data_IF_559618120713
#
_entry.id   IF_559618120713
#
_cell.length_a   1.000
_cell.length_b   1.000
_cell.length_c   1.000
_cell.angle_alpha   90.00
_cell.angle_beta   90.00
_cell.angle_gamma   90.00
#
_symmetry.space_group_name_H-M   'P 1'
#
loop_
_entity.id
_entity.type
_entity.pdbx_description
1 polymer ?
#
# COMPACT_ATOMS: atom_id res chain seq x y z
N UNK A 1 2.56 1.01 21.70
CA UNK A 1 2.62 0.35 20.81
C UNK A 1 2.28 1.84 19.99
N UNK A 2 2.71 2.25 18.93
CA UNK A 2 1.91 3.99 18.09
C UNK A 2 2.11 2.83 16.36
N UNK A 3 0.52 2.94 16.05
CA UNK A 3 -0.09 2.50 14.93
C UNK A 3 -0.93 4.10 13.99
N UNK A 4 -0.36 3.70 12.96
CA UNK A 4 -1.46 4.63 12.29
C UNK A 4 -2.21 3.96 10.75
N UNK A 5 -3.61 4.81 11.13
CA UNK A 5 -4.79 4.30 10.25
C UNK A 5 -5.05 4.85 8.81
N UNK A 6 -4.24 4.09 7.71
CA UNK A 6 -4.20 4.33 6.61
C UNK A 6 -5.34 3.86 5.75
N UNK A 7 -5.15 4.74 4.59
CA UNK A 7 -6.10 4.24 3.38
C UNK A 7 -6.90 5.37 2.70
N UNK A 8 -7.75 4.64 1.79
CA UNK A 8 -8.19 5.88 1.19
C UNK A 8 -9.04 7.14 1.15
N UNK A 9 -9.86 8.09 0.95
CA UNK A 9 -10.78 9.16 1.28
C UNK A 9 -12.18 8.05 1.45
N UNK A 10 -12.74 8.62 2.49
CA UNK A 10 -13.92 8.50 3.01
C UNK A 10 -14.34 6.32 3.35
N UNK A 11 -13.15 5.76 3.47
CA UNK A 11 -13.05 4.80 3.71
C UNK A 11 -13.73 4.19 5.39
N UNK A 12 -13.85 5.16 5.97
CA UNK A 12 -13.65 4.91 7.55
C UNK A 12 -12.81 4.61 8.78
N UNK A 13 -11.71 5.73 8.24
CA UNK A 13 -10.71 5.70 9.21
C UNK A 13 -10.94 6.44 10.28
N UNK A 14 -11.70 7.52 10.61
CA UNK A 14 -11.78 8.23 11.98
C UNK A 14 -13.15 7.51 12.80
N UNK A 15 -14.00 6.61 12.14
CA UNK A 15 -15.04 6.09 12.50
C UNK A 15 -14.18 4.65 13.15
N UNK A 16 -13.32 4.09 12.47
CA UNK A 16 -12.33 3.23 13.30
C UNK A 16 -11.86 3.26 14.51
N UNK A 17 -11.42 4.63 14.60
CA UNK A 17 -10.64 5.30 15.71
C UNK A 17 -11.47 5.31 16.96
N UNK A 18 -12.80 5.36 16.83
CA UNK A 18 -14.07 6.36 17.38
C UNK A 18 -14.84 4.88 17.76
N UNK A 19 -14.51 3.42 17.19
CA UNK A 19 -14.69 2.23 17.62
C UNK A 19 -14.02 1.65 18.61
N UNK A 20 -12.65 2.24 18.45
CA UNK A 20 -11.64 1.70 18.89
C UNK A 20 -11.57 2.21 20.77
N UNK A 21 -11.60 3.70 20.64
CA UNK A 21 -12.34 4.44 21.96
C UNK A 21 -13.29 5.33 22.01
N UNK A 22 -14.01 4.94 22.12
CA UNK A 22 -15.39 5.77 22.00
C UNK A 22 -15.04 7.49 22.81
N UNK A 23 -14.39 7.42 23.59
CA UNK A 23 -14.14 8.68 24.65
C UNK A 23 -13.17 9.69 23.63
N UNK A 24 -12.32 9.25 22.92
CA UNK A 24 -11.84 10.06 22.11
C UNK A 24 -12.45 10.89 21.25
N UNK A 25 -13.52 11.00 21.17
CA UNK A 25 -14.66 11.82 20.45
C UNK A 25 -14.08 12.32 18.83
N UNK A 26 -13.43 11.79 17.61
CA UNK A 26 -12.29 12.20 16.90
C UNK A 26 -13.72 12.61 16.17
N UNK A 27 -13.55 13.66 15.11
CA UNK A 27 -14.20 14.58 14.54
C UNK A 27 -14.78 13.54 13.19
N UNK A 28 -16.11 12.96 12.88
CA UNK A 28 -16.40 12.26 11.43
C UNK A 28 -17.19 13.58 10.79
N UNK A 29 -17.00 13.50 9.66
CA UNK A 29 -18.15 14.43 8.76
C UNK A 29 -19.40 13.53 8.13
N UNK A 30 -20.38 14.21 7.87
CA UNK A 30 -21.37 13.81 7.64
C UNK A 30 -21.12 12.70 5.93
N UNK A 31 -21.85 11.57 5.75
CA UNK A 31 -21.79 10.95 4.55
C UNK A 31 -22.23 11.67 3.49
N UNK A 32 -21.31 12.22 2.22
CA UNK A 32 -21.80 12.85 1.62
C UNK A 32 -23.21 12.20 0.37
N UNK A 33 -24.17 12.76 0.39
CA UNK A 33 -25.89 12.44 -0.11
C UNK A 33 -25.16 11.90 -1.95
N UNK A 34 -24.44 12.23 -2.48
CA UNK A 34 -23.58 12.22 -4.30
C UNK A 34 -23.15 11.40 -3.91
N UNK A 35 -22.05 11.04 -3.38
CA UNK A 35 -21.26 9.53 -3.06
C UNK A 35 -21.53 8.49 -2.40
N UNK A 36 -22.17 8.49 -1.22
CA UNK A 36 -22.55 7.69 -0.47
C UNK A 36 -21.36 7.17 0.63
N UNK A 37 -20.16 8.10 0.35
CA UNK A 37 -18.74 8.36 0.97
C UNK A 37 -18.97 9.26 2.38
N UNK A 38 -18.36 8.84 3.08
CA UNK A 38 -18.07 9.71 4.41
C UNK A 38 -16.78 11.28 4.07
N UNK A 39 -17.75 12.16 4.32
CA UNK A 39 -17.21 13.51 3.95
C UNK A 39 -15.24 13.95 4.76
N UNK A 40 -14.74 14.28 4.19
CA UNK A 40 -13.52 14.65 5.23
C UNK A 40 -13.39 15.80 5.62
N UNK A 41 -12.83 15.19 7.20
CA UNK A 41 -13.15 16.49 8.02
C UNK A 41 -11.48 16.49 8.60
N UNK A 42 -10.81 15.11 8.70
CA UNK A 42 -9.23 14.82 9.14
C UNK A 42 -8.55 15.39 7.80
N UNK A 43 -8.27 17.01 8.28
CA UNK A 43 -7.12 17.31 7.30
C UNK A 43 -5.21 17.46 7.80
N UNK A 44 -5.11 17.04 9.55
CA UNK A 44 -3.93 16.62 9.62
C UNK A 44 -3.73 15.54 10.28
N UNK A 45 -2.96 14.89 10.27
CA UNK A 45 -2.57 13.83 11.36
C UNK A 45 -2.64 14.17 12.86
N UNK A 46 -3.75 13.21 13.55
CA UNK A 46 -3.35 13.42 14.85
C UNK A 46 -2.97 11.81 15.52
N UNK A 47 -2.40 11.86 17.29
CA UNK A 47 -1.93 11.02 17.79
C UNK A 47 -2.99 10.92 19.10
N UNK A 48 -3.79 9.71 19.25
CA UNK A 48 -4.61 9.66 20.25
C UNK A 48 -4.32 8.79 21.20
N UNK A 49 -4.13 8.56 22.15
CA UNK A 49 -3.72 7.46 23.53
C UNK A 49 -5.05 6.41 23.19
N UNK A 50 -4.72 5.18 23.23
CA UNK A 50 -6.07 3.86 23.76
C UNK A 50 -5.78 3.49 24.61
N UNK A 51 -4.63 3.86 25.70
CA UNK A 51 -4.28 3.19 27.07
C UNK A 51 -3.17 2.42 27.14
N UNK A 52 -2.47 2.06 28.19
CA UNK A 52 -1.70 1.02 27.94
C UNK A 52 -0.31 1.36 27.41
N UNK A 53 -0.25 2.79 27.19
CA UNK A 53 1.21 3.43 26.29
C UNK A 53 1.24 2.48 24.84
N UNK A 54 -0.66 2.75 24.43
CA UNK A 54 -0.77 2.79 23.38
C UNK A 54 -1.43 3.63 22.67
N UNK A 55 -1.01 3.91 21.19
CA UNK A 55 -1.26 4.99 20.42
C UNK A 55 -1.63 4.83 18.74
N UNK A 56 -3.03 5.11 18.71
CA UNK A 56 -3.28 5.30 17.13
C UNK A 56 -3.13 6.31 16.43
N UNK A 57 -2.60 6.58 15.41
CA UNK A 57 -3.06 7.79 14.37
C UNK A 57 -4.12 7.97 13.23
N UNK A 58 -5.12 8.69 13.52
CA UNK A 58 -5.59 9.40 12.50
C UNK A 58 -5.34 9.94 11.00
N UNK A 59 -4.90 9.39 10.14
CA UNK A 59 -4.68 10.26 8.86
C UNK A 59 -5.53 11.00 8.01
N UNK A 60 -5.04 11.76 7.39
CA UNK A 60 -5.87 12.13 6.33
C UNK A 60 -5.95 11.05 5.27
N UNK A 61 -7.35 11.05 4.27
CA UNK A 61 -7.59 10.44 3.48
C UNK A 61 -6.76 9.95 2.32
N UNK A 62 -5.80 9.12 1.61
CA UNK A 62 -4.78 8.78 0.47
C UNK A 62 -5.77 9.25 -0.84
N UNK A 63 -5.55 10.36 -1.61
CA UNK A 63 -6.09 10.50 -2.64
C UNK A 63 -5.60 9.97 -4.11
N UNK A 64 -4.02 9.98 -3.79
CA UNK A 64 -3.06 9.54 -4.88
C UNK A 64 -2.44 8.91 -3.71
N UNK A 65 -1.38 7.56 -4.49
CA UNK A 65 0.05 7.13 -3.84
C UNK A 65 0.95 7.10 -4.51
N UNK A 66 1.96 8.32 -4.90
CA UNK A 66 2.89 8.10 -5.37
C UNK A 66 3.96 7.74 -4.91
N UNK A 67 4.83 7.10 -5.80
CA UNK A 67 5.98 5.58 -5.32
C UNK A 67 7.40 7.18 -5.17
N UNK A 68 7.65 7.85 -4.45
CA UNK A 68 8.68 8.59 -4.57
C UNK A 68 10.23 7.00 -3.59
N UNK A 69 11.29 7.75 -3.99
CA UNK A 69 12.49 7.23 -3.58
C UNK A 69 12.57 5.24 -4.17
N UNK A 70 11.30 5.08 -5.02
CA UNK A 70 11.44 3.57 -5.45
C UNK A 70 12.18 3.36 -6.85
N UNK A 71 12.89 2.42 -7.09
CA UNK A 71 13.67 2.72 -8.72
C UNK A 71 12.71 1.08 -8.58
N UNK A 72 13.45 0.77 -10.18
CA UNK A 72 11.96 -0.40 -10.91
C UNK A 72 13.28 -1.90 -10.29
N UNK A 73 14.25 -1.67 -10.06
CA UNK A 73 15.01 -2.74 -9.24
C UNK A 73 14.79 -2.80 -7.95
N UNK A 74 14.45 -2.24 -7.27
CA UNK A 74 13.79 -2.53 -5.71
C UNK A 74 12.52 -3.03 -6.08
N UNK A 75 11.18 -2.59 -6.82
CA UNK A 75 10.36 -3.06 -6.79
C UNK A 75 10.32 -4.49 -6.48
N UNK A 76 10.25 -5.72 -7.08
CA UNK A 76 10.34 -6.98 -6.26
C UNK A 76 10.41 -7.54 -5.31
N UNK A 77 11.45 -6.81 -4.49
CA UNK A 77 11.57 -6.59 -2.60
C UNK A 77 10.12 -6.55 -2.28
N UNK A 78 9.34 -5.50 -2.36
CA UNK A 78 7.86 -5.31 -2.29
C UNK A 78 7.03 -6.72 -2.19
N UNK A 79 7.09 -7.15 -3.09
CA UNK A 79 6.07 -7.93 -3.18
C UNK A 79 6.57 -9.29 -2.99
N UNK A 80 5.98 -9.77 -1.19
CA UNK A 80 6.58 -10.92 -0.75
C UNK A 80 5.55 -12.06 -1.56
N UNK A 81 4.88 -12.19 -2.46
CA UNK A 81 4.31 -13.33 -2.71
C UNK A 81 5.40 -13.64 -4.11
N UNK A 82 6.55 -13.54 -4.18
CA UNK A 82 7.31 -13.47 -5.05
C UNK A 82 8.83 -14.24 -4.68
N UNK A 83 8.40 -14.14 -3.36
CA UNK A 83 9.94 -14.33 -2.26
C UNK A 83 10.63 -15.68 -2.45
N UNK A 84 9.66 -17.02 -3.05
CA UNK A 84 9.96 -17.94 -3.05
C UNK A 84 10.42 -18.43 -4.55
N UNK A 85 10.02 -17.86 -5.34
CA UNK A 85 10.13 -18.23 -6.86
C UNK A 85 11.37 -17.23 -7.38
N UNK A 86 11.04 -16.00 -6.90
CA UNK A 86 12.72 -15.22 -7.24
C UNK A 86 14.20 -15.64 -7.49
N UNK A 87 14.32 -16.47 -6.12
CA UNK A 87 15.57 -16.99 -6.40
C UNK A 87 15.68 -18.12 -7.13
N UNK A 88 14.78 -18.54 -7.66
CA UNK A 88 14.55 -19.84 -8.75
C UNK A 88 14.85 -19.07 -10.22
N UNK A 89 14.57 -17.56 -10.64
CA UNK A 89 15.11 -17.12 -12.00
C UNK A 89 16.47 -17.67 -12.43
N UNK A 90 16.56 -17.81 -13.81
CA UNK A 90 17.53 -17.91 -14.20
C UNK A 90 18.63 -16.88 -13.96
N UNK A 91 18.10 -15.37 -14.32
CA UNK A 91 18.79 -14.24 -13.54
C UNK A 91 18.67 -13.58 -12.36
N UNK A 92 19.83 -13.19 -11.46
CA UNK A 92 19.88 -12.75 -10.31
C UNK A 92 19.40 -11.20 -10.35
N UNK A 93 19.25 -10.69 -11.35
CA UNK A 93 19.10 -9.27 -11.75
C UNK A 93 17.54 -9.42 -12.62
N UNK A 94 16.87 -10.43 -12.69
CA UNK A 94 15.17 -10.73 -13.03
C UNK A 94 14.55 -9.73 -12.61
N UNK A 95 13.64 -8.57 -13.27
CA UNK A 95 12.99 -7.78 -12.98
C UNK A 95 11.21 -8.49 -13.26
N UNK A 96 11.18 -9.68 -13.30
CA UNK A 96 10.12 -10.19 -13.68
C UNK A 96 8.76 -9.70 -14.62
N UNK A 97 9.70 -8.96 -15.57
CA UNK A 97 8.58 -8.74 -16.73
C UNK A 97 8.73 -8.77 -18.23
N UNK A 98 9.57 -9.34 -18.86
CA UNK A 98 10.12 -9.81 -19.37
C UNK A 98 11.38 -10.97 -19.70
N UNK A 99 11.71 -11.10 -18.99
CA UNK A 99 13.05 -12.08 -18.73
C UNK A 99 12.55 -13.37 -19.14
N UNK A 100 13.55 -14.66 -20.11
CA UNK A 100 12.97 -15.51 -20.18
C UNK A 100 13.24 -16.76 -19.32
N UNK A 101 12.20 -17.58 -18.81
CA UNK A 101 12.96 -18.49 -17.47
C UNK A 101 12.67 -17.90 -16.45
N UNK A 102 11.86 -16.64 -16.82
CA UNK A 102 11.35 -16.28 -15.18
C UNK A 102 10.39 -17.12 -14.33
N UNK A 103 10.83 -17.56 -13.53
CA UNK A 103 10.11 -18.29 -12.19
C UNK A 103 8.64 -17.47 -11.80
N UNK A 104 9.10 -16.40 -11.56
CA UNK A 104 7.20 -15.66 -10.96
C UNK A 104 6.66 -15.34 -12.03
N UNK A 105 6.60 -15.24 -13.31
CA UNK A 105 5.93 -14.99 -14.46
C UNK A 105 5.09 -16.80 -14.67
N UNK A 106 6.00 -17.69 -14.73
CA UNK A 106 5.78 -19.01 -14.81
C UNK A 106 4.88 -19.96 -13.08
N UNK A 107 5.23 -19.04 -11.98
CA UNK A 107 4.40 -19.14 -11.14
C UNK A 107 2.78 -18.59 -11.13
N UNK A 108 2.73 -17.27 -11.67
CA UNK A 108 1.72 -16.99 -12.24
C UNK A 108 0.63 -17.94 -12.98
N UNK A 109 1.71 -18.78 -14.37
CA UNK A 109 0.84 -19.51 -15.34
C UNK A 109 0.53 -20.95 -14.35
N UNK A 110 1.20 -21.12 -13.49
CA UNK A 110 0.89 -21.64 -12.62
C UNK A 110 -0.47 -21.51 -11.04
N UNK A 111 -0.69 -20.58 -11.38
CA UNK A 111 -1.87 -20.19 -10.21
C UNK A 111 -1.17 -20.15 -8.55
N UNK A 112 0.20 -20.34 -9.08
CA UNK A 112 1.16 -20.04 -7.70
C UNK A 112 1.11 -18.66 -6.86
N UNK A 113 0.93 -17.45 -8.20
CA UNK A 113 0.72 -16.38 -7.63
C UNK A 113 -0.39 -15.88 -8.24
N UNK A 114 -1.45 -14.95 -7.80
CA UNK A 114 -2.53 -14.30 -8.24
C UNK A 114 -2.10 -13.59 -9.50
N UNK A 115 -3.34 -13.78 -10.87
CA UNK A 115 -2.71 -12.91 -11.67
C UNK A 115 -2.58 -11.43 -11.44
N UNK A 116 -4.09 -10.53 -10.56
CA UNK A 116 -3.91 -9.51 -10.63
C UNK A 116 -3.02 -9.25 -9.59
N UNK A 117 -2.37 -9.87 -8.77
CA UNK A 117 -1.19 -9.44 -7.85
C UNK A 117 0.27 -8.58 -8.80
N UNK A 118 -0.28 -9.86 -9.45
CA UNK A 118 1.48 -10.08 -11.01
C UNK A 118 0.70 -8.68 -11.70
N UNK A 119 0.07 -8.21 -11.98
CA UNK A 119 -1.00 -6.84 -12.83
C UNK A 119 -0.56 -5.97 -12.32
N UNK A 120 -1.05 -6.11 -11.03
CA UNK A 120 0.17 -4.52 -9.89
C UNK A 120 1.27 -4.07 -10.11
N UNK A 121 2.15 -5.13 -10.03
CA UNK A 121 3.81 -5.34 -9.85
C UNK A 121 3.73 -4.64 -11.49
N UNK A 122 3.38 -5.22 -12.55
CA UNK A 122 3.55 -4.82 -13.76
C UNK A 122 3.05 -2.97 -13.70
N UNK A 123 1.80 -2.57 -13.14
CA UNK A 123 1.16 -1.60 -13.34
C UNK A 123 1.93 -0.54 -12.50
N UNK A 124 2.55 -1.04 -11.37
CA UNK A 124 3.96 -0.27 -10.66
C UNK A 124 4.98 0.00 -10.95
N UNK A 125 5.49 -1.28 -11.72
CA UNK A 125 6.72 -1.36 -12.54
C UNK A 125 6.53 0.10 -13.55
N UNK A 126 5.51 -0.12 -14.15
CA UNK A 126 5.62 1.18 -15.29
C UNK A 126 5.58 2.59 -14.92
N UNK A 127 5.14 2.78 -13.86
CA UNK A 127 4.85 4.06 -13.03
C UNK A 127 6.51 4.29 -12.65
N UNK A 128 7.14 3.58 -12.22
CA UNK A 128 8.34 3.92 -11.56
C UNK A 128 9.36 4.27 -12.30
N UNK A 129 10.36 5.14 -12.28
CA UNK A 129 11.36 5.49 -12.97
C UNK A 129 12.55 4.62 -12.72
N UNK A 130 13.56 4.40 -13.85
CA UNK A 130 14.59 4.07 -14.13
C UNK A 130 15.70 4.38 -13.33
N UNK A 131 16.59 4.08 -12.67
CA UNK A 131 17.52 4.18 -11.28
C UNK A 131 18.31 5.43 -12.78
N UNK A 132 18.39 6.74 -11.95
CA UNK A 132 19.19 7.76 -12.88
C UNK A 132 20.84 7.30 -12.18
N UNK A 133 21.88 6.66 -12.71
CA UNK A 133 23.08 7.34 -12.38
C UNK A 133 23.69 8.91 -12.44
N UNK A 134 23.46 8.97 -11.45
CA UNK A 134 23.90 10.67 -11.79
C UNK A 134 25.94 10.83 -11.81
N UNK A 135 26.15 10.87 -12.61
CA UNK A 135 27.68 11.03 -12.76
C UNK A 135 27.94 12.41 -12.04
#
# INVERSE_FOLDING_TARGET
KVTAVMGQSGVGKSSLVNALNPHLAVRIGEVSERTQKGMHTTTHSELFPLGNGTFVVDTPGIRELGFWDIFKRELPAFFVDFAELAPECQFSDCTHIHEPGCQVIAGVSRGEIFAERYENYCNIYDSLKNASYET
#
